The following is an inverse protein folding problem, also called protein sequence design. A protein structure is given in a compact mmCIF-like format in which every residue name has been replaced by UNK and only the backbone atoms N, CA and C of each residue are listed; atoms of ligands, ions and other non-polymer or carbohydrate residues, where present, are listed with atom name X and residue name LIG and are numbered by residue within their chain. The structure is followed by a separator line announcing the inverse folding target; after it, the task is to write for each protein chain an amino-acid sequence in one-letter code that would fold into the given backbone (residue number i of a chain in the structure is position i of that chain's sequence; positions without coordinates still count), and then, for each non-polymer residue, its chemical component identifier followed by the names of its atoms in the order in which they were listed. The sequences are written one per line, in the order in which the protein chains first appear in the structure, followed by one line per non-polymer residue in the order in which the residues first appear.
data_IF_090046861882
#
_entry.id   IF_090046861882
#
_cell.length_a   1.000
_cell.length_b   1.000
_cell.length_c   1.000
_cell.angle_alpha   90.00
_cell.angle_beta   90.00
_cell.angle_gamma   90.00
#
_symmetry.space_group_name_H-M   'P 1'
#
loop_
_entity.id
_entity.type
_entity.pdbx_description
1 polymer ?
#
# COMPACT_ATOMS: atom_id res chain seq x y z
N UNK A 1 -32.78 26.70 44.40
CA UNK A 1 -32.74 26.67 43.08
C UNK A 1 -31.69 27.23 43.04
N UNK A 2 -31.12 26.11 41.79
CA UNK A 2 -29.38 26.68 41.63
C UNK A 2 -29.13 25.64 40.28
N UNK A 3 -28.75 26.63 39.42
CA UNK A 3 -28.80 26.18 37.89
C UNK A 3 -28.21 24.57 37.76
N UNK A 4 -28.74 24.12 37.20
CA UNK A 4 -28.82 22.60 36.49
C UNK A 4 -28.79 22.97 35.09
N UNK A 5 -27.83 23.37 34.32
CA UNK A 5 -28.13 23.69 32.96
C UNK A 5 -26.80 23.92 32.03
N UNK A 6 -25.30 24.05 32.96
CA UNK A 6 -24.53 24.43 31.96
C UNK A 6 -23.76 23.35 31.56
N UNK A 7 -23.91 22.12 31.87
CA UNK A 7 -23.11 20.54 31.32
C UNK A 7 -23.29 20.12 30.21
N UNK A 8 -24.40 20.77 29.73
CA UNK A 8 -25.34 20.11 28.56
C UNK A 8 -24.89 20.98 27.33
N UNK A 9 -23.84 22.31 27.46
CA UNK A 9 -23.62 23.25 26.11
C UNK A 9 -22.24 22.54 25.74
N UNK A 10 -21.40 21.79 26.32
CA UNK A 10 -20.13 21.26 26.10
C UNK A 10 -19.86 20.27 25.10
N UNK A 11 -20.80 19.43 24.66
CA UNK A 11 -20.99 18.14 24.21
C UNK A 11 -20.85 17.83 22.95
N UNK A 12 -22.24 19.38 22.42
CA UNK A 12 -22.15 18.90 21.18
C UNK A 12 -21.29 19.76 19.89
N UNK A 13 -19.99 20.33 20.77
CA UNK A 13 -19.00 20.55 19.39
C UNK A 13 -17.93 19.75 19.03
N UNK A 14 -17.92 18.53 18.79
CA UNK A 14 -17.06 17.14 18.81
C UNK A 14 -17.39 17.02 17.33
N UNK A 15 -18.89 17.33 16.72
CA UNK A 15 -19.39 16.73 15.55
C UNK A 15 -19.25 17.31 14.18
N UNK A 16 -18.32 17.90 14.52
CA UNK A 16 -18.24 18.67 12.58
C UNK A 16 -16.69 18.84 12.30
N UNK A 17 -15.67 17.91 12.86
CA UNK A 17 -14.36 17.94 12.21
C UNK A 17 -14.68 17.48 10.87
N UNK A 18 -14.74 18.14 9.80
CA UNK A 18 -14.77 17.16 8.53
C UNK A 18 -12.94 16.86 8.91
N UNK A 19 -13.02 15.68 8.92
CA UNK A 19 -11.55 15.13 8.65
C UNK A 19 -11.46 15.18 6.65
N UNK A 20 -10.90 16.73 6.48
CA UNK A 20 -10.11 17.22 5.73
C UNK A 20 -8.89 16.38 5.34
N UNK A 21 -9.60 16.04 4.42
CA UNK A 21 -8.10 14.41 3.87
C UNK A 21 -7.14 15.51 3.37
N UNK A 22 -6.00 15.78 3.96
CA UNK A 22 -5.10 16.31 3.46
C UNK A 22 -4.87 15.32 2.74
N UNK A 23 -4.33 16.06 1.23
CA UNK A 23 -3.50 15.21 0.45
C UNK A 23 -2.30 14.89 1.24
N UNK A 24 -1.57 13.53 1.28
CA UNK A 24 -0.86 13.12 1.91
C UNK A 24 0.86 13.54 1.15
N UNK A 25 1.27 14.58 1.03
CA UNK A 25 1.63 15.52 0.30
C UNK A 25 3.70 15.09 1.47
N UNK A 26 4.49 14.91 0.42
CA UNK A 26 5.70 14.28 0.47
C UNK A 26 6.79 16.12 0.18
N UNK A 27 6.46 16.84 1.51
CA UNK A 27 7.42 17.99 0.85
C UNK A 27 9.12 18.21 0.38
N UNK A 28 9.17 17.06 1.24
CA UNK A 28 11.39 16.87 0.88
C UNK A 28 11.17 15.03 0.68
N UNK A 29 10.73 14.51 0.41
CA UNK A 29 10.76 13.22 -0.09
C UNK A 29 9.74 12.56 -1.44
N UNK A 30 10.49 11.39 -1.84
CA UNK A 30 9.31 10.79 -3.03
C UNK A 30 8.34 10.06 -2.26
N UNK A 31 7.29 10.33 -2.97
CA UNK A 31 6.08 9.94 -2.52
C UNK A 31 5.71 8.65 -3.38
N UNK A 32 5.74 6.86 -2.95
CA UNK A 32 5.14 6.40 -3.56
C UNK A 32 3.65 6.05 -3.65
N UNK A 33 3.53 5.24 -5.00
CA UNK A 33 2.38 5.13 -4.81
C UNK A 33 2.88 3.32 -5.16
N UNK A 34 2.15 2.09 -4.41
CA UNK A 34 2.51 0.73 -4.56
C UNK A 34 1.58 -0.12 -4.93
N UNK A 35 0.85 -0.55 -5.98
CA UNK A 35 -0.40 -1.11 -6.39
C UNK A 35 0.26 -2.74 -6.37
N UNK A 36 -0.73 -3.92 -6.20
CA UNK A 36 -0.61 -5.26 -6.29
C UNK A 36 -1.88 -5.79 -6.97
N UNK A 37 -1.84 -5.92 -7.91
CA UNK A 37 -2.77 -6.36 -9.02
C UNK A 37 -3.17 -7.72 -9.24
N UNK A 38 -3.76 -8.50 -9.07
CA UNK A 38 -4.32 -9.89 -9.54
C UNK A 38 -4.60 -10.45 -10.80
N UNK A 39 -3.34 -11.10 -11.72
CA UNK A 39 -4.22 -12.04 -13.03
C UNK A 39 -3.86 -13.85 -12.55
N UNK A 40 -4.25 -13.86 -11.59
CA UNK A 40 -4.17 -14.98 -11.27
C UNK A 40 -5.74 -15.58 -11.22
N UNK A 41 -6.35 -16.81 -12.07
CA UNK A 41 -7.82 -17.30 -11.67
C UNK A 41 -7.80 -17.13 -10.21
N UNK A 42 -9.30 -16.73 -9.96
CA UNK A 42 -9.75 -16.36 -8.51
C UNK A 42 -8.81 -15.72 -7.38
N UNK A 43 -9.76 -15.78 -5.90
CA UNK A 43 -9.01 -14.95 -5.31
C UNK A 43 -7.80 -14.59 -5.03
N UNK A 44 -6.47 -14.02 -4.74
CA UNK A 44 -5.26 -13.84 -3.80
C UNK A 44 -5.47 -12.87 -2.66
N UNK A 45 -4.85 -13.94 -1.81
CA UNK A 45 -4.87 -13.19 -0.81
C UNK A 45 -3.83 -12.86 -0.03
N UNK A 46 -3.56 -11.76 0.42
CA UNK A 46 -2.31 -10.57 0.55
C UNK A 46 -2.40 -10.18 1.78
N UNK A 47 -1.17 -10.78 2.49
CA UNK A 47 -1.05 -9.69 4.00
C UNK A 47 0.41 -8.64 3.63
N UNK A 48 0.67 -7.99 3.65
CA UNK A 48 1.03 -6.46 3.71
C UNK A 48 1.47 -5.64 5.07
N UNK A 49 2.92 -6.08 5.02
CA UNK A 49 3.49 -5.35 6.18
C UNK A 49 4.65 -4.63 5.94
N UNK A 50 4.94 -3.12 6.71
CA UNK A 50 5.92 -2.97 7.08
C UNK A 50 7.20 -3.12 8.46
N UNK A 51 7.83 -2.26 8.35
CA UNK A 51 8.72 -2.35 9.98
C UNK A 51 7.54 -2.32 11.48
N UNK A 52 6.96 -0.91 11.20
CA UNK A 52 6.28 -0.64 11.90
C UNK A 52 4.53 -0.13 11.95
N UNK A 53 4.12 -0.54 10.55
CA UNK A 53 2.96 -0.32 10.26
C UNK A 53 2.61 -1.65 9.32
N UNK A 54 1.45 -2.42 9.63
CA UNK A 54 0.83 -3.85 9.49
C UNK A 54 -0.24 -3.29 8.47
N UNK A 55 -0.42 -3.27 7.06
CA UNK A 55 -1.67 -2.72 6.35
C UNK A 55 -2.59 -3.58 6.54
N UNK A 56 -2.47 -5.66 7.34
CA UNK A 56 -3.00 -6.04 7.54
C UNK A 56 -3.72 -7.17 6.09
N UNK A 57 -4.64 -7.89 5.97
CA UNK A 57 -5.07 -8.76 5.03
C UNK A 57 -5.74 -8.16 4.21
N UNK A 58 -5.61 -8.42 2.59
CA UNK A 58 -6.54 -8.41 2.00
C UNK A 58 -7.29 -9.42 0.84
N UNK A 59 -8.11 -9.27 0.37
CA UNK A 59 -8.42 -10.58 -0.38
C UNK A 59 -8.71 -9.69 -1.94
N UNK A 60 -7.65 -10.09 -2.73
CA UNK A 60 -7.91 -9.52 -4.36
C UNK A 60 -8.37 -10.40 -5.10
N UNK A 61 -9.32 -10.22 -5.82
CA UNK A 61 -10.08 -10.72 -6.79
C UNK A 61 -9.29 -10.82 -7.84
N UNK A 62 -9.66 -11.50 -9.10
CA UNK A 62 -9.42 -11.89 -9.88
C UNK A 62 -9.15 -10.53 -11.12
N UNK A 63 -8.66 -9.93 -11.87
CA UNK A 63 -8.03 -8.43 -12.31
C UNK A 63 -8.60 -7.88 -11.49
N UNK A 64 -8.62 -7.35 -9.83
CA UNK A 64 -8.64 -6.91 -9.01
C UNK A 64 -7.00 -6.47 -8.33
N UNK A 65 -7.22 -4.97 -7.67
CA UNK A 65 -5.73 -4.49 -7.19
C UNK A 65 -6.24 -3.96 -5.47
N UNK A 66 -5.24 -4.25 -5.09
CA UNK A 66 -4.91 -3.55 -3.31
C UNK A 66 -3.93 -2.53 -3.78
N UNK A 67 -3.93 -1.33 -2.97
CA UNK A 67 -2.86 0.00 -3.17
C UNK A 67 -3.20 0.98 -2.06
N UNK A 68 -1.52 1.24 -1.90
CA UNK A 68 -1.24 1.91 -0.75
C UNK A 68 -0.14 3.40 -1.47
N UNK A 69 0.24 4.27 -0.57
CA UNK A 69 0.70 5.14 -0.55
C UNK A 69 1.44 5.49 0.44
N UNK A 70 2.65 5.67 0.24
CA UNK A 70 3.50 6.35 1.51
C UNK A 70 4.90 7.57 1.34
N UNK A 71 5.41 8.07 2.50
CA UNK A 71 6.47 8.89 1.24
C UNK A 71 7.52 7.93 1.92
N UNK A 72 8.88 8.37 1.38
CA UNK A 72 9.64 7.25 1.35
C UNK A 72 10.52 8.31 2.71
N UNK A 73 11.22 8.09 3.87
CA UNK A 73 11.61 8.62 4.57
C UNK A 73 13.12 8.58 4.59
N UNK A 74 13.78 9.85 4.96
CA UNK A 74 15.05 10.10 4.77
C UNK A 74 16.05 9.16 6.30
N UNK A 75 16.73 8.34 5.79
CA UNK A 75 17.83 7.76 6.76
C UNK A 75 17.42 6.51 7.10
N UNK A 76 16.12 5.80 7.24
CA UNK A 76 15.14 4.66 7.35
C UNK A 76 14.76 4.04 6.54
N UNK A 77 15.71 3.09 5.66
CA UNK A 77 14.70 2.31 4.77
C UNK A 77 13.00 1.89 4.36
N UNK A 78 12.55 2.27 4.28
CA UNK A 78 11.05 1.68 4.40
C UNK A 78 11.04 0.35 3.57
N UNK A 79 10.49 -0.66 4.13
CA UNK A 79 10.65 -1.97 3.70
C UNK A 79 9.18 -2.02 3.94
N UNK A 80 8.52 -2.63 2.60
CA UNK A 80 7.35 -3.27 2.70
C UNK A 80 7.08 -4.98 2.20
N UNK A 81 7.15 -5.48 2.61
CA UNK A 81 6.88 -7.05 2.44
C UNK A 81 5.66 -7.91 2.17
N UNK A 82 5.54 -8.75 1.58
CA UNK A 82 3.74 -9.69 1.11
C UNK A 82 4.20 -11.05 1.22
N UNK A 83 3.00 -11.10 1.64
CA UNK A 83 2.69 -12.98 2.12
C UNK A 83 1.67 -13.18 1.43
N UNK A 84 2.17 -14.08 0.00
CA UNK A 84 0.79 -14.06 -0.74
C UNK A 84 0.13 -15.48 -0.83
N UNK A 85 -0.95 -15.53 -0.88
CA UNK A 85 -1.68 -17.18 -1.26
C UNK A 85 -2.28 -17.16 -1.73
N UNK A 86 -2.42 -18.01 -2.89
CA UNK A 86 -3.06 -18.70 -3.64
C UNK A 86 -3.54 -19.78 -4.31
N UNK A 87 -4.65 -20.02 -3.74
CA UNK A 87 -5.22 -21.85 -3.24
C UNK A 87 -3.86 -22.02 -2.26
N UNK A 88 -3.60 -23.22 -2.49
CA UNK A 88 -2.41 -24.56 -2.26
C UNK A 88 -0.99 -23.23 -2.60
N UNK A 89 -0.96 -22.57 -3.02
CA UNK A 89 0.31 -21.61 -3.31
C UNK A 89 0.79 -20.95 -2.48
N UNK A 90 1.80 -20.75 -2.32
CA UNK A 90 2.16 -19.71 -0.99
C UNK A 90 3.26 -18.82 -1.13
N UNK A 91 3.78 -17.48 -1.37
CA UNK A 91 5.28 -17.05 -1.63
C UNK A 91 4.90 -15.52 -0.76
N UNK A 92 6.37 -15.48 -0.48
CA UNK A 92 6.92 -13.98 0.15
C UNK A 92 7.67 -13.31 -0.71
N UNK A 93 7.92 -12.36 -0.76
CA UNK A 93 8.68 -11.26 -1.21
C UNK A 93 8.67 -10.09 -0.42
N UNK A 94 9.66 -8.82 -1.02
CA UNK A 94 9.67 -7.18 -0.98
C UNK A 94 8.81 -6.77 -1.65
N UNK A 95 7.98 -5.85 -0.93
CA UNK A 95 7.00 -5.34 -2.43
C UNK A 95 7.63 -4.14 -2.45
N UNK A 96 8.43 -3.18 -1.30
CA UNK A 96 9.72 -2.34 -1.50
C UNK A 96 10.56 -2.11 -0.91
N UNK A 97 11.69 -2.11 -1.07
CA UNK A 97 13.09 -1.89 -0.53
C UNK A 97 13.72 -0.31 -1.52
N UNK A 98 15.08 -0.66 -1.05
CA UNK A 98 15.93 0.27 -1.68
C UNK A 98 16.32 0.18 -3.15
N UNK A 99 16.23 -1.60 -3.26
CA UNK A 99 16.59 -1.88 -4.58
C UNK A 99 15.56 -1.58 -5.44
N UNK A 100 14.56 -2.07 -4.96
CA UNK A 100 12.76 -1.35 -5.82
C UNK A 100 13.10 0.06 -6.04
N UNK A 101 13.19 0.91 -5.01
CA UNK A 101 13.40 2.21 -5.19
C UNK A 101 14.07 3.09 -6.48
N UNK A 102 15.43 2.59 -6.41
CA UNK A 102 16.58 2.75 -6.88
C UNK A 102 16.38 2.30 -8.27
N UNK A 103 15.96 1.23 -8.91
CA UNK A 103 15.37 0.88 -10.04
C UNK A 103 14.29 1.88 -10.74
N UNK A 104 13.37 2.19 -10.42
CA UNK A 104 11.59 2.00 -10.09
C UNK A 104 11.94 3.47 -10.36
N UNK A 105 12.03 4.26 -9.88
CA UNK A 105 12.62 6.02 -9.47
C UNK A 105 12.76 6.20 -10.43
N UNK A 106 11.78 7.75 -11.01
CA UNK A 106 11.35 8.39 -12.34
C UNK A 106 11.79 9.91 -12.19
N UNK A 107 11.73 10.53 -10.99
CA UNK A 107 12.24 11.51 -10.47
C UNK A 107 10.95 12.54 -10.46
N UNK A 108 9.67 11.85 -10.75
CA UNK A 108 8.16 12.60 -11.07
C UNK A 108 8.05 12.94 -9.21
N UNK A 109 6.82 13.96 -9.03
CA UNK A 109 6.31 14.06 -7.86
C UNK A 109 5.64 12.77 -7.09
N UNK A 110 5.49 11.59 -8.27
CA UNK A 110 4.83 10.75 -7.02
C UNK A 110 5.13 9.35 -7.84
N UNK A 111 5.78 8.63 -7.67
CA UNK A 111 6.47 7.44 -8.12
C UNK A 111 5.54 6.42 -8.07
N UNK A 112 5.67 5.15 -8.96
CA UNK A 112 4.95 4.24 -9.06
C UNK A 112 5.36 2.96 -9.15
N UNK A 113 5.07 1.46 -8.03
CA UNK A 113 5.06 0.64 -8.17
C UNK A 113 4.26 -0.13 -8.59
N UNK A 114 3.66 -1.16 -9.64
CA UNK A 114 2.91 -2.07 -10.13
C UNK A 114 3.51 -3.15 -10.05
N UNK A 115 3.01 -4.23 -9.27
CA UNK A 115 3.10 -5.65 -8.75
C UNK A 115 1.96 -6.56 -9.69
N UNK A 116 2.28 -7.54 -10.48
CA UNK A 116 1.57 -7.96 -11.01
C UNK A 116 1.52 -9.35 -10.73
N UNK A 117 0.95 -9.66 -10.04
CA UNK A 117 0.54 -11.38 -9.61
C UNK A 117 0.05 -12.13 -11.03
N UNK A 118 0.93 -13.03 -11.08
CA UNK A 118 0.53 -13.86 -12.39
C UNK A 118 0.71 -15.32 -12.25
N UNK A 119 -0.08 -16.56 -13.00
CA UNK A 119 0.02 -17.51 -12.76
C UNK A 119 1.39 -18.22 -12.45
N UNK A 120 2.55 -17.66 -12.67
CA UNK A 120 3.82 -18.32 -12.89
C UNK A 120 4.96 -17.06 -12.73
N UNK A 121 4.19 -16.26 -11.55
CA UNK A 121 5.08 -15.54 -10.73
C UNK A 121 4.81 -13.77 -10.58
N UNK A 122 5.63 -13.42 -10.02
CA UNK A 122 5.60 -11.74 -9.44
C UNK A 122 6.17 -10.92 -10.37
N UNK A 123 6.06 -10.16 -10.97
CA UNK A 123 6.70 -8.82 -11.73
C UNK A 123 6.08 -7.72 -11.49
N UNK A 124 7.47 -6.65 -11.46
CA UNK A 124 7.39 -5.78 -11.08
C UNK A 124 7.65 -4.49 -12.43
N UNK A 125 6.61 -2.94 -12.49
CA UNK A 125 7.32 -2.25 -13.00
C UNK A 125 6.62 -0.83 -12.58
N UNK A 126 7.53 0.15 -13.05
CA UNK A 126 6.53 1.31 -12.92
C UNK A 126 6.03 1.65 -14.02
N UNK A 127 5.23 1.40 -15.18
CA UNK A 127 4.13 1.44 -16.05
C UNK A 127 2.69 0.25 -15.49
N UNK A 128 1.81 0.84 -16.00
CA UNK A 128 0.73 -0.09 -15.23
C UNK A 128 0.36 -0.84 -16.85
N UNK A 129 1.30 -1.11 -17.57
CA UNK A 129 0.62 -1.87 -18.66
C UNK A 129 0.26 -3.87 -18.78
N UNK A 130 0.89 -3.85 -17.54
CA UNK A 130 0.64 -5.27 -17.00
C UNK A 130 2.25 -5.90 -17.43
N UNK A 131 3.01 -5.86 -17.73
CA UNK A 131 4.38 -5.43 -18.22
C UNK A 131 5.48 -6.18 -16.91
N UNK A 132 6.83 -5.83 -17.13
CA UNK A 132 7.55 -5.91 -15.94
C UNK A 132 8.58 -6.51 -15.93
N UNK A 133 9.75 -6.67 -14.63
CA UNK A 133 10.72 -7.58 -14.84
C UNK A 133 10.03 -8.64 -13.89
N UNK A 134 10.32 -9.53 -14.11
CA UNK A 134 10.29 -10.91 -13.59
C UNK A 134 11.30 -11.14 -11.88
N UNK A 135 10.63 -11.03 -10.61
CA UNK A 135 10.71 -11.01 -9.62
C UNK A 135 11.19 -12.54 -9.07
N UNK A 136 10.13 -13.06 -8.85
CA UNK A 136 10.24 -14.71 -8.38
C UNK A 136 8.98 -15.23 -9.08
N UNK A 137 9.17 -16.87 -8.71
CA UNK A 137 7.94 -17.96 -8.92
C UNK A 137 7.02 -17.67 -7.80
N UNK A 138 5.82 -18.58 -7.91
CA UNK A 138 5.21 -19.37 -6.85
C UNK A 138 6.30 -20.39 -6.09
N UNK A 139 6.19 -20.51 -4.67
CA UNK A 139 7.02 -22.08 -3.80
C UNK A 139 5.90 -22.98 -4.49
#
# INVERSE_FOLDING_TARGET
MRSSTIYNLLIFIILTYPIASTAFACPFTAKWNVSVISVVPKDLVVHIKSGDDDLGNHTIPFVGNYSWSFCEMLGDHILFYGYFWWGSKFQNLYLFDEAISDKFISNVDTEHCYWFVKPVGFYVSNLPSGGGEFIKGWD
#
